data_IF_269175861182
#
_entry.id   IF_269175861182
#
_cell.length_a   1.000
_cell.length_b   1.000
_cell.length_c   1.000
_cell.angle_alpha   90.00
_cell.angle_beta   90.00
_cell.angle_gamma   90.00
#
_symmetry.space_group_name_H-M   'P 1'
#
loop_
_entity.id
_entity.type
_entity.pdbx_description
1 polymer ?
#
# COMPACT_ATOMS: atom_id res chain seq x y z
N UNK A 1 22.60 1.67 42.36
CA UNK A 1 21.80 2.28 41.86
C UNK A 1 22.00 1.95 40.62
N UNK A 2 23.03 2.64 40.17
CA UNK A 2 23.59 2.70 39.04
C UNK A 2 23.71 1.53 38.02
N UNK A 3 24.31 0.30 39.16
CA UNK A 3 24.89 -0.79 38.47
C UNK A 3 23.68 -1.84 38.35
N UNK A 4 22.52 -1.40 39.13
CA UNK A 4 20.97 -2.29 39.32
C UNK A 4 20.49 -2.10 37.73
N UNK A 5 20.18 -0.23 37.50
CA UNK A 5 19.72 0.15 36.54
C UNK A 5 20.35 -0.19 35.03
N UNK A 6 21.84 -0.21 35.04
CA UNK A 6 22.79 -1.36 33.88
C UNK A 6 22.09 -2.65 33.52
N UNK A 7 22.14 -3.52 34.38
CA UNK A 7 21.66 -4.55 34.46
C UNK A 7 20.19 -5.11 34.34
N UNK A 8 19.64 -4.51 34.49
CA UNK A 8 18.29 -4.30 34.21
C UNK A 8 17.86 -4.37 32.71
N UNK A 9 18.66 -2.69 32.05
CA UNK A 9 18.43 -2.59 31.27
C UNK A 9 19.23 -3.47 30.27
N UNK A 10 20.38 -4.30 30.34
CA UNK A 10 21.04 -4.87 29.36
C UNK A 10 20.24 -6.10 29.40
N UNK A 11 19.74 -6.66 30.55
CA UNK A 11 18.68 -7.74 30.52
C UNK A 11 17.46 -7.82 29.48
N UNK A 12 16.54 -6.60 29.55
CA UNK A 12 16.02 -6.28 28.45
C UNK A 12 16.39 -6.01 27.50
N UNK A 13 17.44 -5.13 27.01
CA UNK A 13 17.66 -5.16 25.82
C UNK A 13 18.13 -6.29 25.04
N UNK A 14 18.46 -7.26 25.75
CA UNK A 14 18.80 -8.92 25.46
C UNK A 14 17.90 -9.31 24.81
N UNK A 15 16.45 -9.61 25.90
CA UNK A 15 15.08 -10.18 25.84
C UNK A 15 14.72 -9.88 24.37
N UNK A 16 14.57 -8.40 24.24
CA UNK A 16 13.83 -7.76 23.30
C UNK A 16 14.63 -8.12 22.20
N UNK A 17 15.70 -8.20 21.69
CA UNK A 17 16.74 -8.35 20.79
C UNK A 17 16.61 -9.93 20.25
N UNK A 18 16.43 -10.76 21.44
CA UNK A 18 16.59 -12.09 20.83
C UNK A 18 14.85 -12.36 20.61
N UNK A 19 13.78 -11.52 21.07
CA UNK A 19 12.45 -11.97 20.78
C UNK A 19 12.75 -11.05 18.77
N UNK A 20 13.02 -10.10 18.78
CA UNK A 20 12.79 -9.70 17.52
C UNK A 20 13.86 -10.13 16.42
N UNK A 21 14.42 -10.93 16.94
CA UNK A 21 15.91 -11.29 15.96
C UNK A 21 14.12 -13.22 15.43
N UNK A 22 13.83 -13.83 16.13
CA UNK A 22 12.98 -14.96 16.20
C UNK A 22 11.64 -14.34 15.07
N UNK A 23 11.36 -13.41 15.69
CA UNK A 23 10.07 -12.48 15.04
C UNK A 23 9.87 -11.87 13.78
N UNK A 24 11.49 -11.52 13.63
CA UNK A 24 11.38 -10.66 12.05
C UNK A 24 11.40 -11.36 11.03
N UNK A 25 11.66 -12.32 10.60
CA UNK A 25 11.24 -13.84 9.47
C UNK A 25 9.79 -13.98 9.30
N UNK A 26 9.24 -14.19 10.63
CA UNK A 26 8.03 -14.36 10.72
C UNK A 26 6.64 -13.10 9.99
N UNK A 27 7.50 -12.02 10.55
CA UNK A 27 6.90 -10.71 9.87
C UNK A 27 7.30 -10.31 8.73
N UNK A 28 8.50 -10.85 7.70
CA UNK A 28 8.80 -11.16 6.56
C UNK A 28 7.62 -12.20 5.77
N UNK A 29 7.30 -12.88 6.08
CA UNK A 29 6.53 -13.99 5.40
C UNK A 29 5.75 -13.76 5.08
N UNK A 30 4.90 -12.85 6.45
CA UNK A 30 3.40 -12.14 6.98
C UNK A 30 3.24 -11.14 5.70
N UNK A 31 4.12 -10.01 5.95
CA UNK A 31 4.00 -9.37 4.75
C UNK A 31 3.91 -9.57 3.13
N UNK A 32 5.03 -10.37 3.08
CA UNK A 32 4.66 -11.33 1.74
C UNK A 32 3.60 -11.47 1.27
N UNK A 33 2.81 -12.35 2.30
CA UNK A 33 1.79 -13.36 1.83
C UNK A 33 0.66 -12.09 1.91
N UNK A 34 0.37 -10.94 2.24
CA UNK A 34 -0.47 -9.89 2.24
C UNK A 34 0.22 -9.28 1.07
N UNK A 35 1.25 -8.61 0.67
CA UNK A 35 1.89 -8.57 -0.51
C UNK A 35 1.11 -8.88 -1.68
N UNK A 36 1.09 -10.52 -1.79
CA UNK A 36 0.65 -11.20 -2.41
C UNK A 36 -0.56 -11.14 -2.77
N UNK A 37 -1.55 -11.66 -1.73
CA UNK A 37 -2.92 -11.54 -2.19
C UNK A 37 -3.16 -10.03 -2.08
N UNK A 38 -2.38 -8.91 -2.06
CA UNK A 38 -3.19 -7.75 -2.46
C UNK A 38 -3.09 -7.77 -3.83
N UNK A 39 -1.45 -8.07 -4.88
CA UNK A 39 -1.13 -8.22 -5.82
C UNK A 39 -2.61 -9.31 -6.94
N UNK A 40 -2.99 -10.35 -6.18
CA UNK A 40 -4.23 -11.10 -7.19
C UNK A 40 -5.57 -10.17 -6.68
N UNK A 41 -5.54 -9.26 -6.05
CA UNK A 41 -6.92 -8.60 -5.73
C UNK A 41 -6.46 -7.44 -6.82
N UNK A 42 -6.02 -6.91 -7.39
CA UNK A 42 -5.83 -5.83 -8.25
C UNK A 42 -5.32 -6.10 -9.53
N UNK A 43 -4.97 -6.96 -9.50
CA UNK A 43 -5.13 -7.40 -10.92
C UNK A 43 -5.55 -9.26 -11.36
N UNK A 44 -5.75 -9.49 -12.28
CA UNK A 44 -6.14 -11.16 -12.45
C UNK A 44 -4.83 -11.80 -13.46
N UNK A 45 -3.80 -12.65 -12.62
CA UNK A 45 -2.62 -12.96 -13.26
C UNK A 45 -2.21 -14.40 -12.60
N UNK A 46 -1.60 -15.40 -13.58
CA UNK A 46 -1.06 -16.43 -13.02
C UNK A 46 -0.04 -16.14 -12.06
N UNK A 47 1.18 -15.64 -12.05
CA UNK A 47 2.34 -15.33 -11.61
C UNK A 47 3.10 -13.74 -11.65
N UNK A 48 3.43 -13.47 -10.46
CA UNK A 48 3.93 -12.40 -10.32
C UNK A 48 5.78 -12.09 -10.07
N UNK A 49 6.35 -11.76 -11.61
CA UNK A 49 7.48 -11.48 -11.46
C UNK A 49 8.71 -11.16 -10.01
N UNK A 50 9.72 -11.21 -9.42
CA UNK A 50 10.20 -10.66 -8.79
C UNK A 50 10.19 -8.76 -8.76
N UNK A 51 10.37 -8.09 -8.00
CA UNK A 51 10.22 -6.57 -7.67
C UNK A 51 11.50 -6.08 -8.87
N UNK A 52 11.09 -5.49 -9.77
CA UNK A 52 11.24 -4.74 -10.72
C UNK A 52 12.64 -3.35 -10.35
N UNK A 53 13.68 -3.20 -11.02
CA UNK A 53 14.23 -2.29 -10.59
C UNK A 53 13.57 -0.57 -10.98
N UNK A 54 13.17 -0.05 -9.55
CA UNK A 54 13.27 1.34 -9.55
C UNK A 54 14.10 2.15 -10.59
N UNK A 55 13.50 3.11 -11.35
CA UNK A 55 14.29 4.30 -11.66
C UNK A 55 13.80 5.52 -11.23
N UNK A 56 15.36 6.73 -11.50
CA UNK A 56 14.78 7.85 -10.55
C UNK A 56 13.82 8.56 -10.97
N UNK A 57 13.34 8.35 -12.40
CA UNK A 57 12.08 9.01 -13.01
C UNK A 57 11.02 8.24 -12.50
N UNK A 58 11.06 7.06 -12.29
CA UNK A 58 9.26 6.30 -11.57
C UNK A 58 9.31 7.04 -10.25
N UNK A 59 10.65 7.12 -9.10
CA UNK A 59 10.46 7.48 -7.68
C UNK A 59 10.18 8.74 -7.65
N UNK A 60 11.27 9.94 -8.84
CA UNK A 60 11.10 11.28 -8.59
C UNK A 60 9.41 11.88 -8.91
N UNK A 61 8.93 10.89 -10.12
CA UNK A 61 7.47 11.32 -10.45
C UNK A 61 6.18 10.37 -9.16
N UNK A 62 7.03 9.68 -8.53
CA UNK A 62 6.00 9.38 -7.08
C UNK A 62 5.96 10.37 -6.22
N UNK A 63 6.99 11.01 -5.75
CA UNK A 63 7.49 12.13 -5.10
C UNK A 63 6.64 13.42 -5.48
N UNK A 64 6.48 13.67 -6.31
CA UNK A 64 6.16 14.55 -6.65
C UNK A 64 4.56 14.68 -6.62
N UNK A 65 4.19 14.36 -6.75
CA UNK A 65 2.38 13.45 -6.01
C UNK A 65 2.35 13.03 -4.95
N UNK A 66 3.56 13.45 -3.92
CA UNK A 66 2.94 13.42 -2.40
C UNK A 66 3.02 11.53 -1.94
N UNK A 67 3.38 10.67 -2.85
CA UNK A 67 3.97 9.40 -2.59
C UNK A 67 5.11 9.16 -2.83
N UNK A 68 5.41 7.66 -2.16
CA UNK A 68 6.47 6.60 -2.49
C UNK A 68 6.11 5.57 -2.91
N UNK A 69 7.05 5.09 -4.70
CA UNK A 69 7.02 4.45 -5.28
C UNK A 69 7.60 3.19 -4.26
N UNK A 70 7.20 1.96 -3.82
CA UNK A 70 7.60 0.87 -2.90
C UNK A 70 8.15 -0.41 -3.69
N UNK A 71 7.58 -0.73 -5.14
CA UNK A 71 7.91 -1.34 -5.26
C UNK A 71 7.20 -1.65 -7.00
N UNK A 72 7.52 -2.37 -7.82
CA UNK A 72 6.60 -2.81 -8.97
C UNK A 72 7.02 -4.29 -9.29
N UNK A 73 6.31 -4.71 -9.88
CA UNK A 73 6.07 -6.11 -10.42
C UNK A 73 5.19 -6.49 -11.65
N UNK A 74 5.79 -7.31 -12.51
CA UNK A 74 4.79 -7.98 -14.06
C UNK A 74 3.62 -8.77 -13.25
N UNK A 75 2.75 -8.59 -13.82
CA UNK A 75 1.91 -9.44 -13.63
C UNK A 75 1.70 -10.30 -14.48
N UNK A 76 1.85 -11.54 -15.05
CA UNK A 76 1.96 -12.70 -16.12
C UNK A 76 0.40 -13.52 -16.40
N UNK A 77 0.28 -13.68 -17.17
CA UNK A 77 -0.74 -15.20 -17.55
C UNK A 77 -0.14 -15.70 -19.30
N UNK A 78 0.01 -16.85 -18.72
CA UNK A 78 0.55 -17.76 -19.96
C UNK A 78 1.93 -17.07 -20.38
N UNK A 79 2.77 -16.30 -19.53
CA UNK A 79 4.20 -16.50 -19.70
C UNK A 79 4.00 -14.69 -20.71
N UNK A 80 2.49 -13.96 -20.77
CA UNK A 80 2.69 -13.03 -21.35
C UNK A 80 2.65 -11.92 -20.35
N UNK A 81 2.97 -10.74 -20.49
CA UNK A 81 2.68 -9.77 -18.97
C UNK A 81 0.97 -9.16 -19.62
N UNK A 82 0.58 -9.16 -18.91
CA UNK A 82 -0.77 -8.82 -18.81
C UNK A 82 -1.06 -7.25 -18.08
N UNK A 83 -0.43 -6.81 -17.29
CA UNK A 83 -0.03 -5.70 -16.56
C UNK A 83 0.79 -5.64 -15.60
N UNK A 84 0.44 -4.70 -14.53
CA UNK A 84 1.70 -4.29 -13.15
C UNK A 84 1.00 -4.16 -12.23
N UNK A 85 1.69 -4.74 -10.96
CA UNK A 85 1.08 -4.56 -9.65
C UNK A 85 2.49 -3.82 -9.30
N UNK A 86 1.83 -2.50 -8.72
CA UNK A 86 2.39 -1.26 -8.00
C UNK A 86 1.94 -0.95 -6.82
N UNK A 87 3.41 -1.63 -5.80
CA UNK A 87 3.34 -0.55 -4.46
C UNK A 87 3.34 0.53 -4.49
N UNK A 88 2.68 1.58 -3.78
CA UNK A 88 2.92 2.28 -3.16
C UNK A 88 2.38 2.60 -1.92
N UNK A 89 2.72 3.79 -1.13
CA UNK A 89 2.88 4.44 0.54
C UNK A 89 2.45 5.71 0.14
N UNK A 90 1.54 6.27 1.08
CA UNK A 90 1.51 7.78 1.67
C UNK A 90 1.17 8.13 2.38
N UNK A 91 1.66 9.23 3.17
CA UNK A 91 1.17 9.93 4.22
C UNK A 91 -0.57 10.13 4.79
N UNK A 92 -0.70 8.87 5.72
CA UNK A 92 -2.25 9.24 6.14
C UNK A 92 -2.49 10.16 7.34
N UNK A 93 -3.56 10.26 7.93
CA UNK A 93 -3.67 10.84 9.21
C UNK A 93 -2.86 10.66 10.56
N UNK A 94 -2.72 9.72 10.54
CA UNK A 94 -1.79 8.90 11.63
C UNK A 94 -1.13 7.85 11.50
N UNK A 95 -0.54 7.95 10.12
CA UNK A 95 1.09 7.19 9.46
C UNK A 95 0.54 6.54 8.43
N UNK A 96 1.91 6.00 7.59
CA UNK A 96 1.74 5.71 6.45
C UNK A 96 0.82 4.53 5.86
N UNK A 97 0.25 4.69 4.80
CA UNK A 97 -0.91 3.81 4.15
C UNK A 97 0.31 3.94 3.03
N UNK A 98 0.35 2.07 2.96
CA UNK A 98 0.69 1.41 2.12
C UNK A 98 -0.43 0.76 1.21
N UNK A 99 -0.56 0.53 -0.15
CA UNK A 99 -1.40 -0.12 -1.36
C UNK A 99 -0.88 -0.40 -2.69
N UNK A 100 -1.76 -1.33 -2.79
CA UNK A 100 -1.36 -2.22 -4.17
C UNK A 100 -2.38 -1.27 -4.97
N UNK A 101 -1.59 -1.13 -6.13
CA UNK A 101 -2.53 -0.22 -7.61
C UNK A 101 -2.47 -1.85 -8.43
N UNK A 102 -3.30 -2.03 -9.26
CA UNK A 102 -3.08 -2.75 -10.55
C UNK A 102 -2.88 -1.77 -11.75
N UNK A 103 -2.54 -2.07 -12.61
CA UNK A 103 -2.44 -1.19 -13.81
C UNK A 103 -2.42 -2.12 -15.27
N UNK A 104 -2.97 -2.13 -15.88
CA UNK A 104 -3.11 -3.22 -17.18
C UNK A 104 -2.23 -2.28 -18.22
N UNK A 105 -1.85 -3.18 -19.24
CA UNK A 105 -1.29 -2.47 -20.59
C UNK A 105 -1.45 -1.19 -21.46
N UNK A 106 -2.25 -1.04 -21.06
CA UNK A 106 -2.80 0.86 -21.61
C UNK A 106 -2.89 1.88 -20.75
N UNK A 107 -2.42 0.96 -19.55
CA UNK A 107 -2.05 2.33 -18.24
C UNK A 107 -3.36 2.41 -17.56
N UNK A 108 -4.76 1.74 -17.70
CA UNK A 108 -5.53 1.73 -16.91
C UNK A 108 -5.78 1.24 -15.26
N UNK A 109 -5.87 1.65 -14.32
CA UNK A 109 -6.33 1.18 -12.74
C UNK A 109 -7.31 0.00 -13.01
N UNK A 110 -7.11 -1.38 -13.10
CA UNK A 110 -7.47 -2.35 -12.39
C UNK A 110 -8.06 -2.78 -11.00
N UNK A 111 -7.47 -2.45 -10.23
CA UNK A 111 -7.97 -2.28 -8.88
C UNK A 111 -7.04 -1.65 -7.98
N UNK A 112 -7.46 -1.27 -7.07
CA UNK A 112 -6.70 -0.85 -5.57
C UNK A 112 -6.89 -1.56 -4.57
N UNK A 113 -5.59 -2.00 -3.31
CA UNK A 113 -5.91 -2.67 -2.60
C UNK A 113 -4.67 -2.22 -1.77
N UNK A 114 -5.45 -2.48 0.01
CA UNK A 114 -4.71 -1.87 0.73
C UNK A 114 -3.95 -2.86 1.21
N UNK A 115 -2.44 -2.70 1.75
CA UNK A 115 -1.73 -3.89 2.69
C UNK A 115 -1.63 -3.38 4.13
N UNK A 116 -1.16 -2.42 4.33
CA UNK A 116 -1.48 -1.96 5.41
C UNK A 116 -1.35 -0.69 5.90
N UNK A 117 -1.52 -0.01 6.58
CA UNK A 117 -2.05 1.11 7.62
C UNK A 117 -2.09 1.52 8.59
N UNK A 118 -2.02 2.73 9.43
CA UNK A 118 -1.34 2.68 10.57
C UNK A 118 -3.12 3.88 11.13
N UNK A 119 -3.86 3.73 10.00
CA UNK A 119 -5.36 4.51 10.52
C UNK A 119 -5.71 4.40 11.71
N UNK A 120 -6.63 5.18 12.26
CA UNK A 120 -7.41 5.20 13.77
C UNK A 120 -9.06 4.07 13.20
N UNK A 121 -9.05 3.63 14.24
CA UNK A 121 -10.47 2.62 13.75
C UNK A 121 -11.22 3.65 13.49
N UNK A 122 -12.52 3.39 12.69
CA UNK A 122 -13.48 3.87 12.58
C UNK A 122 -13.55 5.13 11.75
N UNK A 123 -12.64 5.64 11.51
CA UNK A 123 -12.54 6.66 11.15
C UNK A 123 -12.30 6.41 9.67
N UNK A 124 -10.22 6.49 9.84
CA UNK A 124 -9.47 6.25 8.49
C UNK A 124 -9.75 5.01 8.05
N UNK A 125 -10.25 3.83 9.16
CA UNK A 125 -10.55 2.40 8.58
C UNK A 125 -11.68 2.28 7.43
N UNK A 126 -12.51 3.17 7.30
CA UNK A 126 -13.31 3.24 6.37
C UNK A 126 -13.45 3.25 5.53
N UNK A 127 -11.95 4.23 4.61
CA UNK A 127 -11.11 4.07 3.66
C UNK A 127 -10.26 2.96 3.02
N UNK A 128 -9.68 2.50 3.87
CA UNK A 128 -9.12 0.91 4.12
C UNK A 128 -10.12 -0.19 4.30
N UNK A 129 -10.89 -0.54 4.48
CA UNK A 129 -12.24 -0.86 4.39
C UNK A 129 -12.93 -0.85 2.91
N UNK A 130 -12.40 -0.33 2.35
CA UNK A 130 -13.58 0.03 0.83
C UNK A 130 -14.77 -0.21 1.62
N UNK A 131 -15.29 1.29 1.80
CA UNK A 131 -16.38 1.22 2.15
C UNK A 131 -17.34 2.12 1.29
N UNK A 132 -18.62 2.12 0.87
CA UNK A 132 -19.29 3.07 0.08
C UNK A 132 -19.47 4.27 0.71
N UNK A 133 -19.06 5.00 -0.59
CA UNK A 133 -19.48 6.54 -0.82
C UNK A 133 -21.01 6.77 -0.42
N UNK A 134 -21.27 8.13 -0.39
CA UNK A 134 -23.01 8.28 -0.20
C UNK A 134 -23.28 7.98 -1.32
N UNK A 135 -22.99 7.89 -2.61
CA UNK A 135 -23.26 7.33 -4.12
C UNK A 135 -23.80 5.80 -3.94
N UNK A 136 -23.00 5.09 -3.23
CA UNK A 136 -23.11 4.01 -3.19
C UNK A 136 -21.59 3.17 -4.17
N UNK A 137 -21.03 3.83 -4.60
CA UNK A 137 -19.84 3.14 -5.10
C UNK A 137 -18.77 3.35 -3.79
N UNK A 138 -17.99 2.06 -4.17
CA UNK A 138 -17.06 2.00 -2.76
C UNK A 138 -15.78 2.72 -3.20
N UNK A 139 -15.47 3.34 -2.07
CA UNK A 139 -14.17 4.59 -1.82
C UNK A 139 -13.35 4.45 -2.96
N UNK A 140 -12.86 2.95 -3.50
CA UNK A 140 -11.67 2.16 -3.76
C UNK A 140 -11.49 2.08 -5.29
N UNK A 141 -13.05 1.52 -5.67
CA UNK A 141 -13.27 1.24 -6.42
C UNK A 141 -13.88 2.53 -7.44
N UNK A 142 -13.71 3.66 -7.32
CA UNK A 142 -14.10 4.65 -8.10
C UNK A 142 -12.34 5.05 -8.41
N UNK A 143 -11.43 4.40 -8.47
CA UNK A 143 -10.33 4.33 -9.15
C UNK A 143 -10.12 3.75 -10.51
N UNK A 144 -11.09 2.70 -10.53
CA UNK A 144 -10.73 1.63 -11.49
C UNK A 144 -11.35 2.35 -12.77
N UNK A 145 -10.54 2.24 -13.83
CA UNK A 145 -10.45 2.34 -15.16
C UNK A 145 -10.35 3.81 -15.39
N UNK A 146 -9.80 4.80 -14.54
CA UNK A 146 -8.81 5.54 -14.42
C UNK A 146 -7.50 5.25 -15.15
N UNK A 147 -6.79 6.37 -15.38
CA UNK A 147 -5.44 6.43 -16.33
C UNK A 147 -4.90 7.96 -15.98
N UNK A 148 -3.71 7.99 -16.07
CA UNK A 148 -2.88 9.43 -16.72
C UNK A 148 -3.13 10.26 -17.64
N UNK A 149 -4.04 9.36 -18.72
CA UNK A 149 -5.54 10.59 -19.67
C UNK A 149 -6.42 11.32 -18.96
N UNK A 150 -6.97 10.41 -17.60
CA UNK A 150 -7.76 11.99 -17.21
C UNK A 150 -7.38 12.52 -16.44
N UNK A 151 -6.23 13.14 -16.25
CA UNK A 151 -5.28 14.30 -15.49
C UNK A 151 -5.15 13.62 -13.83
N UNK A 152 -4.54 14.71 -13.46
CA UNK A 152 -4.97 14.69 -12.11
C UNK A 152 -5.86 14.47 -11.24
N UNK A 153 -5.87 13.66 -10.11
CA UNK A 153 -6.80 12.91 -9.62
C UNK A 153 -6.95 13.95 -8.44
N UNK A 154 -8.69 14.43 -8.23
CA UNK A 154 -8.63 15.84 -6.98
C UNK A 154 -9.99 15.16 -6.48
N UNK A 155 -9.89 15.01 -5.10
CA UNK A 155 -10.70 14.59 -4.69
C UNK A 155 -11.60 16.25 -4.07
N UNK A 156 -13.02 15.76 -4.16
CA UNK A 156 -14.03 16.79 -4.77
C UNK A 156 -14.42 17.44 -6.04
N UNK A 157 -13.64 16.64 -6.61
CA UNK A 157 -13.66 17.05 -8.48
C UNK A 157 -13.99 15.95 -9.57
N UNK A 158 -12.97 14.89 -9.18
CA UNK A 158 -13.13 13.54 -9.70
C UNK A 158 -13.20 12.52 -9.13
N UNK A 159 -12.55 12.72 -7.80
CA UNK A 159 -12.58 11.53 -7.00
C UNK A 159 -13.52 12.34 -5.52
N UNK A 160 -14.21 11.28 -5.04
CA UNK A 160 -14.82 11.42 -3.67
C UNK A 160 -14.19 10.97 -2.27
N UNK A 161 -14.15 11.55 -1.41
CA UNK A 161 -13.67 11.74 -0.11
C UNK A 161 -14.58 10.88 0.70
N UNK A 162 -14.57 9.79 1.63
CA UNK A 162 -15.43 9.12 2.72
C UNK A 162 -15.61 10.66 3.64
N UNK A 163 -16.78 10.92 4.11
CA UNK A 163 -17.28 12.05 5.08
C UNK A 163 -16.59 11.46 6.55
N UNK A 164 -15.39 11.95 6.95
CA UNK A 164 -15.32 12.37 8.39
C UNK A 164 -13.45 11.72 7.96
N UNK A 165 -13.03 11.07 7.09
CA UNK A 165 -11.76 10.48 6.84
C UNK A 165 -10.88 11.49 5.19
N UNK A 166 -11.34 12.74 5.08
CA UNK A 166 -10.80 13.54 4.22
C UNK A 166 -9.17 13.59 4.17
N UNK A 167 -8.34 13.39 4.98
CA UNK A 167 -7.24 13.08 5.17
C UNK A 167 -6.90 11.99 4.70
N UNK A 168 -7.33 11.47 5.11
CA UNK A 168 -6.93 9.28 4.99
C UNK A 168 -7.42 9.41 3.03
N UNK A 169 -8.28 10.20 2.55
CA UNK A 169 -8.80 10.14 1.35
C UNK A 169 -7.92 10.71 0.32
N UNK A 170 -7.34 11.58 0.81
CA UNK A 170 -6.45 12.23 -0.39
C UNK A 170 -5.15 11.69 -0.71
#
# INVERSE_FOLDING_TARGET
LTVTLFLTCMVVAGILGWVNSITKDRIAEITWNKTVAAMQKVIVADDFSDPLELTDAMTSAATAQGGTLDAVYEAQSGGQVVGYAVSVSASGSQGTISMMVGIDPDGAVTGVSIISNAETSGIGSKVMNNEALANGTKVLDQFIGKSAADGTLVVGTNVDAITGATVSSK
#
